data_IF_311384702761
#
_entry.id   IF_311384702761
#
_cell.length_a   1.000
_cell.length_b   1.000
_cell.length_c   1.000
_cell.angle_alpha   90.00
_cell.angle_beta   90.00
_cell.angle_gamma   90.00
#
_symmetry.space_group_name_H-M   'P 1'
#
loop_
_entity.id
_entity.type
_entity.pdbx_description
1 polymer ?
#
# COMPACT_ATOMS: atom_id res chain seq x y z
N UNK A 1 -32.91 -4.84 27.62
CA UNK A 1 -31.82 -3.76 27.51
C UNK A 1 -30.41 -5.39 28.29
N UNK A 2 -29.44 -5.54 27.23
CA UNK A 2 -28.49 -6.05 27.48
C UNK A 2 -27.37 -5.49 27.43
N UNK A 3 -26.66 -5.63 28.37
CA UNK A 3 -25.68 -4.58 28.72
C UNK A 3 -24.00 -5.24 28.75
N UNK A 4 -23.26 -4.80 28.21
CA UNK A 4 -22.05 -4.77 27.78
C UNK A 4 -21.63 -5.26 29.16
N UNK A 5 -21.15 -6.08 29.44
CA UNK A 5 -19.92 -6.93 30.44
C UNK A 5 -18.61 -6.82 30.02
N UNK A 6 -17.83 -5.71 30.40
CA UNK A 6 -16.81 -5.93 30.52
C UNK A 6 -15.75 -6.97 31.24
N UNK A 7 -14.89 -7.47 30.45
CA UNK A 7 -13.97 -8.71 30.80
C UNK A 7 -13.67 -8.35 32.36
N UNK A 8 -13.51 -9.45 33.28
CA UNK A 8 -12.62 -9.01 34.69
C UNK A 8 -11.37 -9.48 34.25
N UNK A 9 -10.61 -10.09 33.43
CA UNK A 9 -9.23 -10.44 33.05
C UNK A 9 -8.59 -9.61 32.39
N UNK A 10 -7.37 -9.23 33.13
CA UNK A 10 -6.27 -8.55 31.97
C UNK A 10 -5.53 -9.01 31.23
N UNK A 11 -5.40 -8.22 29.67
CA UNK A 11 -5.05 -8.44 28.97
C UNK A 11 -3.74 -9.58 29.12
N UNK A 12 -2.88 -9.65 30.14
CA UNK A 12 -1.54 -10.32 30.04
C UNK A 12 -2.02 -11.55 30.75
N UNK A 13 -2.75 -11.80 31.15
CA UNK A 13 -3.48 -12.69 31.88
C UNK A 13 -4.06 -13.70 30.66
N UNK A 14 -4.90 -12.97 29.31
CA UNK A 14 -5.21 -13.31 28.13
C UNK A 14 -4.21 -13.99 26.87
N UNK A 15 -3.37 -13.33 27.23
CA UNK A 15 -2.26 -13.48 26.77
C UNK A 15 -1.06 -14.80 27.02
N UNK A 16 -1.10 -14.55 28.38
CA UNK A 16 -0.60 -16.36 28.78
C UNK A 16 -1.40 -17.23 28.74
N UNK A 17 -2.40 -16.83 28.92
CA UNK A 17 -3.61 -18.42 28.52
C UNK A 17 -3.66 -18.75 27.12
N UNK A 18 -3.57 -17.83 25.97
CA UNK A 18 -3.28 -18.13 24.98
C UNK A 18 -2.07 -19.23 24.44
N UNK A 19 -0.79 -18.60 24.93
CA UNK A 19 0.14 -19.35 25.11
C UNK A 19 0.69 -20.18 25.21
N UNK A 20 -0.11 -20.51 26.40
CA UNK A 20 0.08 -21.93 27.24
C UNK A 20 -0.92 -22.99 26.30
N UNK A 21 -2.23 -22.65 25.74
CA UNK A 21 -2.63 -23.59 24.91
C UNK A 21 -2.29 -23.73 23.52
N UNK A 22 -1.68 -23.12 23.23
CA UNK A 22 -0.75 -23.09 21.85
C UNK A 22 0.47 -23.92 21.84
N UNK A 23 1.06 -24.42 23.30
CA UNK A 23 2.27 -25.43 23.57
C UNK A 23 3.48 -24.56 23.03
N UNK A 24 3.78 -23.27 22.43
CA UNK A 24 4.60 -22.50 22.71
C UNK A 24 5.70 -22.35 23.61
N UNK A 25 7.27 -22.59 23.32
CA UNK A 25 7.82 -22.48 24.77
C UNK A 25 7.88 -21.15 24.51
N UNK A 26 8.07 -20.18 25.86
CA UNK A 26 8.25 -18.84 26.18
C UNK A 26 9.45 -18.81 26.24
N UNK A 27 10.19 -17.52 25.35
CA UNK A 27 11.69 -17.45 25.75
C UNK A 27 11.96 -17.54 26.96
N UNK A 28 13.00 -17.43 27.73
CA UNK A 28 13.32 -17.49 29.06
C UNK A 28 13.86 -15.77 29.28
N UNK A 29 13.17 -14.58 30.74
CA UNK A 29 13.65 -13.70 30.80
C UNK A 29 15.19 -13.53 30.90
N UNK A 30 15.00 -12.91 29.87
CA UNK A 30 16.42 -12.70 30.36
C UNK A 30 16.76 -11.71 31.38
N UNK A 31 16.98 -12.05 32.51
CA UNK A 31 16.97 -10.85 33.55
C UNK A 31 16.64 -11.04 35.02
N UNK A 32 17.37 -12.25 35.48
CA UNK A 32 17.40 -12.32 37.25
C UNK A 32 19.20 -12.71 37.14
N UNK A 33 19.83 -12.27 38.09
CA UNK A 33 20.08 -12.45 39.12
C UNK A 33 19.85 -10.97 40.18
N UNK A 34 19.63 -11.01 41.68
CA UNK A 34 20.23 -12.28 42.57
C UNK A 34 19.43 -11.95 44.02
N UNK A 35 18.84 -12.52 44.73
CA UNK A 35 18.58 -12.24 46.17
C UNK A 35 19.16 -12.64 47.00
N UNK A 36 19.89 -11.89 48.51
CA UNK A 36 19.37 -12.26 49.47
C UNK A 36 19.37 -11.19 50.23
N UNK A 37 18.32 -11.85 51.23
CA UNK A 37 18.10 -11.58 53.00
C UNK A 37 18.00 -9.71 53.24
N UNK A 38 16.92 -10.06 54.03
CA UNK A 38 16.96 -9.21 55.70
C UNK A 38 17.15 -8.31 55.55
N UNK A 39 15.71 -7.78 56.69
CA UNK A 39 14.99 -6.47 57.47
C UNK A 39 14.76 -5.18 57.23
N UNK A 40 14.05 -4.33 58.37
CA UNK A 40 12.68 -2.88 57.69
C UNK A 40 13.50 -2.10 58.10
N UNK A 41 12.24 -0.93 58.19
CA UNK A 41 12.37 0.35 57.27
C UNK A 41 12.70 1.55 59.19
N UNK A 42 12.95 2.42 57.65
CA UNK A 42 12.02 3.80 58.21
C UNK A 42 11.33 5.02 57.48
N UNK A 43 10.79 6.06 57.84
CA UNK A 43 10.60 7.18 57.63
C UNK A 43 9.72 7.88 56.52
N UNK A 44 8.86 7.95 56.58
CA UNK A 44 8.11 9.63 55.32
C UNK A 44 8.93 10.14 55.71
N UNK A 45 8.73 11.22 54.78
CA UNK A 45 8.21 12.50 55.30
C UNK A 45 7.04 12.74 54.07
N UNK A 46 5.72 13.17 54.81
CA UNK A 46 5.10 13.89 54.32
C UNK A 46 5.38 15.21 53.14
N UNK A 47 5.18 15.36 51.95
CA UNK A 47 5.29 16.49 51.65
C UNK A 47 4.65 17.34 50.27
N UNK A 48 3.45 17.54 50.77
CA UNK A 48 2.52 18.67 50.04
C UNK A 48 2.83 19.22 48.73
N UNK A 49 1.44 18.55 47.65
CA UNK A 49 1.60 19.60 47.05
C UNK A 49 0.43 19.68 45.66
N UNK A 50 -0.74 20.35 46.42
CA UNK A 50 -1.39 21.30 45.28
C UNK A 50 -2.12 20.11 44.02
N UNK A 51 -3.55 19.98 44.49
CA UNK A 51 -4.85 19.88 43.69
C UNK A 51 -4.09 20.88 42.60
N UNK A 52 -3.94 20.62 41.27
CA UNK A 52 -4.02 21.36 39.92
C UNK A 52 -4.89 20.37 39.31
N UNK A 53 -6.23 20.93 39.15
CA UNK A 53 -7.35 20.65 38.37
C UNK A 53 -6.56 20.71 37.11
N UNK A 54 -6.48 19.49 36.09
CA UNK A 54 -6.30 19.25 34.55
C UNK A 54 -7.73 18.87 34.22
N UNK A 55 -7.73 19.73 32.99
CA UNK A 55 -8.93 20.11 32.00
C UNK A 55 -9.45 18.92 31.51
N UNK A 56 -10.52 18.41 31.80
CA UNK A 56 -11.11 17.01 31.03
C UNK A 56 -11.61 17.69 29.92
N UNK A 57 -10.75 16.20 28.87
CA UNK A 57 -11.00 17.06 27.80
C UNK A 57 -13.10 16.21 26.99
N UNK A 58 -13.19 17.69 26.72
CA UNK A 58 -14.85 17.64 26.33
C UNK A 58 -15.05 16.59 25.47
N UNK A 59 -16.42 15.19 26.04
CA UNK A 59 -16.73 14.68 25.45
C UNK A 59 -17.16 14.54 24.02
N UNK A 60 -16.08 13.92 23.42
CA UNK A 60 -16.14 13.89 21.32
C UNK A 60 -17.77 13.63 21.23
N UNK A 61 -18.98 14.70 20.62
CA UNK A 61 -19.78 13.60 19.51
C UNK A 61 -19.31 12.66 18.75
N UNK A 62 -20.07 11.96 19.00
CA UNK A 62 -20.00 10.44 17.98
C UNK A 62 -20.03 11.05 16.34
N UNK A 63 -18.91 10.57 16.12
CA UNK A 63 -18.37 10.73 14.56
C UNK A 63 -19.28 9.94 13.72
N UNK A 64 -20.34 10.56 12.93
CA UNK A 64 -21.29 10.29 11.85
C UNK A 64 -20.62 8.83 11.15
N UNK A 65 -21.17 7.63 11.19
CA UNK A 65 -20.65 6.98 10.13
C UNK A 65 -20.39 7.23 8.96
N UNK A 66 -18.60 6.76 8.67
CA UNK A 66 -18.34 7.21 7.52
C UNK A 66 -18.85 6.42 6.36
N UNK A 67 -19.42 7.15 5.71
CA UNK A 67 -20.27 6.43 4.41
C UNK A 67 -19.67 5.72 3.66
N UNK A 68 -19.56 4.64 3.36
CA UNK A 68 -18.62 3.95 2.36
C UNK A 68 -18.86 4.68 0.90
N UNK A 69 -17.99 5.39 0.43
CA UNK A 69 -18.22 5.72 -0.67
C UNK A 69 -19.00 4.32 -1.64
N UNK A 70 -20.28 4.54 -1.88
CA UNK A 70 -20.51 3.44 -3.01
C UNK A 70 -20.32 4.38 -3.99
N UNK A 71 -19.40 2.93 -4.40
CA UNK A 71 -18.55 3.15 -6.23
C UNK A 71 -19.98 3.02 -6.51
N UNK A 72 -19.95 4.13 -7.90
CA UNK A 72 -20.96 3.97 -8.82
C UNK A 72 -21.19 2.74 -9.47
N UNK A 73 -22.22 2.12 -9.35
CA UNK A 73 -22.55 0.82 -10.12
C UNK A 73 -22.31 1.33 -11.86
N UNK A 74 -20.58 0.89 -12.27
CA UNK A 74 -20.47 1.29 -13.39
C UNK A 74 -21.01 0.06 -14.08
N UNK A 75 -21.62 -0.05 -15.12
CA UNK A 75 -22.27 -1.56 -16.15
C UNK A 75 -21.24 -2.56 -15.87
N UNK A 76 -21.76 -3.73 -15.15
CA UNK A 76 -21.52 -4.97 -16.20
C UNK A 76 -20.11 -5.08 -16.20
N UNK A 77 -19.14 -4.32 -15.85
CA UNK A 77 -17.34 -5.01 -16.00
C UNK A 77 -17.29 -4.75 -14.68
N UNK A 78 -17.39 -6.12 -14.18
CA UNK A 78 -16.44 -6.71 -12.43
C UNK A 78 -15.03 -5.98 -12.68
N UNK A 79 -14.87 -4.92 -12.18
CA UNK A 79 -13.48 -4.22 -12.20
C UNK A 79 -12.72 -5.19 -10.86
N UNK A 80 -11.52 -5.67 -10.65
CA UNK A 80 -10.49 -6.19 -9.69
C UNK A 80 -9.81 -5.66 -8.83
N UNK A 81 -10.30 -4.91 -7.42
CA UNK A 81 -9.34 -4.49 -7.17
C UNK A 81 -8.14 -5.04 -6.40
N UNK A 82 -6.81 -4.10 -7.47
CA UNK A 82 -5.48 -5.06 -6.83
C UNK A 82 -5.03 -3.72 -5.85
N UNK A 83 -3.87 -4.42 -4.95
CA UNK A 83 -2.82 -3.48 -4.19
C UNK A 83 -1.53 -3.96 -5.08
N UNK A 84 -1.31 -2.42 -5.43
CA UNK A 84 0.30 -2.06 -6.12
C UNK A 84 0.83 -1.90 -4.92
N UNK A 85 2.28 -2.56 -4.70
CA UNK A 85 3.29 -1.98 -4.54
C UNK A 85 4.41 -1.61 -5.42
N UNK A 86 5.01 -0.46 -5.55
CA UNK A 86 6.15 -0.05 -6.81
C UNK A 86 7.09 0.75 -6.00
N UNK A 87 8.43 0.15 -5.94
CA UNK A 87 9.46 0.63 -5.85
C UNK A 87 10.25 1.81 -6.60
N UNK A 88 10.48 3.21 -6.28
CA UNK A 88 11.21 4.00 -7.17
C UNK A 88 12.45 3.39 -7.73
N UNK A 89 12.10 3.73 -9.51
CA UNK A 89 13.58 3.02 -9.92
C UNK A 89 14.63 3.93 -9.08
N UNK A 90 15.75 3.13 -9.46
CA UNK A 90 17.49 3.58 -8.90
C UNK A 90 17.48 5.27 -9.92
N UNK A 91 17.94 6.50 -9.32
CA UNK A 91 18.86 7.34 -9.58
C UNK A 91 19.56 7.08 -11.07
N UNK A 92 19.21 7.41 -11.91
CA UNK A 92 20.05 6.95 -13.56
C UNK A 92 19.64 5.81 -13.92
N UNK A 93 18.75 5.01 -13.40
CA UNK A 93 18.01 3.92 -14.28
C UNK A 93 17.30 4.29 -15.31
N UNK A 94 16.37 5.36 -15.46
CA UNK A 94 15.60 5.97 -16.80
C UNK A 94 15.75 7.34 -16.29
N UNK A 95 16.11 8.17 -17.95
CA UNK A 95 16.21 9.43 -17.91
C UNK A 95 14.71 10.25 -17.82
N UNK A 96 13.95 9.92 -18.06
CA UNK A 96 12.12 10.17 -18.27
C UNK A 96 12.13 10.24 -16.60
N UNK A 97 12.19 9.03 -15.71
CA UNK A 97 11.87 8.84 -14.21
C UNK A 97 12.56 10.38 -13.40
N UNK A 98 13.83 10.20 -14.12
CA UNK A 98 15.07 11.46 -13.23
C UNK A 98 14.41 12.67 -13.13
N UNK A 99 14.41 13.05 -14.63
CA UNK A 99 13.85 14.42 -15.17
C UNK A 99 12.35 14.84 -14.31
N UNK A 100 11.71 13.16 -14.63
CA UNK A 100 10.13 13.48 -13.68
C UNK A 100 10.66 13.85 -12.36
N UNK A 101 11.11 13.20 -11.82
CA UNK A 101 11.43 13.51 -10.17
C UNK A 101 12.35 14.34 -9.62
N UNK A 102 13.15 14.94 -10.62
CA UNK A 102 13.66 16.35 -10.67
C UNK A 102 12.59 17.70 -10.33
N UNK A 103 11.70 17.71 -11.39
CA UNK A 103 10.44 18.35 -11.61
C UNK A 103 9.60 18.54 -10.68
N UNK A 104 9.12 17.51 -9.89
CA UNK A 104 7.58 16.98 -8.99
C UNK A 104 7.92 16.56 -7.72
N UNK A 105 9.53 16.21 -7.58
CA UNK A 105 9.58 15.08 -6.45
C UNK A 105 9.13 13.62 -7.20
N UNK A 106 10.38 12.93 -6.20
CA UNK A 106 10.18 11.49 -6.79
C UNK A 106 8.68 10.43 -6.54
N UNK A 107 8.42 10.90 -5.55
CA UNK A 107 6.53 10.63 -5.17
C UNK A 107 5.88 10.37 -5.88
N UNK A 108 5.68 11.66 -6.19
CA UNK A 108 4.54 12.60 -7.33
C UNK A 108 4.85 12.23 -8.64
N UNK A 109 6.33 11.88 -8.99
CA UNK A 109 6.79 11.67 -10.77
C UNK A 109 6.35 10.22 -10.42
N UNK A 110 6.51 9.19 -9.47
CA UNK A 110 6.24 7.60 -9.24
C UNK A 110 4.85 7.32 -9.65
N UNK A 111 4.03 8.72 -9.03
CA UNK A 111 2.72 8.02 -9.07
C UNK A 111 1.66 8.17 -10.04
N UNK A 112 2.65 9.83 -10.98
CA UNK A 112 1.91 10.26 -12.16
C UNK A 112 2.22 9.43 -13.05
N UNK A 113 3.46 8.79 -13.38
CA UNK A 113 4.30 7.79 -14.09
C UNK A 113 3.39 6.25 -14.37
N UNK A 114 3.40 5.42 -12.65
CA UNK A 114 2.49 4.84 -12.64
C UNK A 114 1.42 4.95 -13.27
N UNK A 115 0.42 5.72 -12.72
CA UNK A 115 -0.79 5.88 -13.42
C UNK A 115 -0.87 6.43 -14.75
N UNK A 116 -0.11 6.31 -15.29
CA UNK A 116 0.22 6.34 -17.04
C UNK A 116 0.31 5.29 -17.61
N UNK A 117 1.52 4.57 -16.93
CA UNK A 117 2.06 2.96 -17.30
C UNK A 117 0.81 2.09 -16.80
N UNK A 118 0.19 2.10 -16.17
CA UNK A 118 -1.13 0.99 -15.93
C UNK A 118 -2.09 1.17 -17.48
N UNK A 119 -2.58 2.52 -17.60
CA UNK A 119 -3.13 2.93 -18.59
C UNK A 119 -2.35 1.96 -20.20
N UNK A 120 -1.43 2.65 -20.10
CA UNK A 120 -0.41 1.90 -21.28
C UNK A 120 -0.34 0.67 -21.58
N UNK A 121 -0.37 -0.15 -20.10
CA UNK A 121 -0.46 -1.94 -20.21
C UNK A 121 -1.85 -2.11 -20.28
N UNK A 122 -3.31 -1.80 -19.80
CA UNK A 122 -3.97 -2.14 -20.24
C UNK A 122 -4.35 -1.98 -21.69
N UNK A 123 -4.26 -0.57 -22.28
CA UNK A 123 -4.36 -1.00 -23.96
C UNK A 123 -3.66 -1.51 -24.41
N UNK A 124 -2.23 -1.94 -24.03
CA UNK A 124 -1.65 -2.70 -24.96
C UNK A 124 -1.93 -4.81 -24.67
N UNK A 125 -2.81 -4.81 -23.51
CA UNK A 125 -3.47 -6.33 -23.24
C UNK A 125 -5.17 -6.26 -24.05
N UNK A 126 -5.83 -5.24 -24.44
CA UNK A 126 -6.92 -5.13 -25.37
C UNK A 126 -6.52 -5.07 -26.85
N UNK A 127 -5.16 -5.14 -27.81
CA UNK A 127 -4.74 -5.21 -28.38
C UNK A 127 -3.84 -6.35 -28.38
N UNK A 128 -4.08 -7.11 -27.50
CA UNK A 128 -3.48 -8.54 -27.06
C UNK A 128 -2.11 -8.90 -27.53
N UNK A 129 -1.12 -7.75 -26.75
CA UNK A 129 0.31 -7.40 -26.10
C UNK A 129 0.28 -8.89 -25.41
N UNK A 130 1.43 -9.29 -25.48
CA UNK A 130 1.46 -10.45 -23.79
C UNK A 130 2.58 -9.60 -22.94
N UNK A 131 2.07 -9.60 -21.93
CA UNK A 131 2.88 -8.61 -20.60
C UNK A 131 4.23 -9.61 -20.26
N UNK A 132 5.58 -8.91 -20.32
CA UNK A 132 6.81 -9.82 -19.90
C UNK A 132 6.61 -9.25 -18.63
N UNK A 133 7.32 -10.40 -18.02
CA UNK A 133 8.06 -10.14 -16.64
C UNK A 133 9.60 -9.01 -16.69
N UNK A 134 9.26 -8.08 -16.19
CA UNK A 134 9.86 -6.91 -15.77
C UNK A 134 10.51 -6.82 -14.70
N UNK A 135 12.01 -6.04 -14.28
CA UNK A 135 12.51 -6.05 -13.05
C UNK A 135 13.70 -4.75 -13.80
N UNK A 136 13.67 -3.69 -12.30
CA UNK A 136 14.68 -2.91 -12.67
C UNK A 136 15.39 -2.27 -10.93
N UNK A 137 16.23 -1.99 -10.99
CA UNK A 137 16.57 -1.52 -9.85
C UNK A 137 16.57 -0.66 -9.26
N UNK A 138 15.78 -1.05 -7.91
CA UNK A 138 14.91 -0.17 -6.63
C UNK A 138 16.00 1.09 -5.97
N UNK A 139 15.29 2.19 -5.80
CA UNK A 139 15.57 3.26 -5.25
C UNK A 139 15.24 2.90 -3.62
N UNK A 140 15.40 3.95 -2.99
CA UNK A 140 14.91 3.92 -0.73
C UNK A 140 13.25 4.10 -1.05
N UNK A 141 13.04 4.90 -1.89
CA UNK A 141 11.22 5.47 -1.77
C UNK A 141 10.40 4.31 -2.98
N UNK A 142 9.30 4.18 -1.96
CA UNK A 142 8.15 3.04 -2.52
C UNK A 142 6.84 3.81 -2.52
N UNK A 143 5.93 3.68 -3.37
CA UNK A 143 4.54 4.14 -3.47
C UNK A 143 3.45 2.75 -3.01
N UNK A 144 2.67 2.98 -1.97
CA UNK A 144 1.90 1.83 -2.06
C UNK A 144 0.30 2.07 -2.65
N UNK A 145 -0.20 1.58 -3.26
CA UNK A 145 -1.65 2.44 -3.94
C UNK A 145 -2.75 1.41 -4.28
N UNK A 146 -3.76 1.57 -4.67
CA UNK A 146 -5.28 0.62 -4.73
C UNK A 146 -5.50 0.81 -5.83
N UNK A 147 -5.46 0.22 -7.32
CA UNK A 147 -6.38 0.15 -8.18
C UNK A 147 -7.21 -0.48 -8.64
N UNK A 148 -8.18 -0.53 -9.50
CA UNK A 148 -9.26 -1.05 -10.18
C UNK A 148 -8.54 -1.68 -11.46
N UNK A 149 -8.48 -2.88 -11.94
CA UNK A 149 -8.27 -3.36 -13.27
C UNK A 149 -9.50 -3.94 -13.73
N UNK A 150 -8.94 -3.77 -14.76
CA UNK A 150 -9.76 -4.90 -15.76
C UNK A 150 -9.30 -6.45 -15.23
N UNK A 151 -10.44 -7.27 -15.35
CA UNK A 151 -10.48 -8.42 -15.74
C UNK A 151 -9.17 -9.22 -16.45
N UNK A 152 -9.57 -8.81 -17.59
CA UNK A 152 -8.58 -8.61 -19.17
C UNK A 152 -7.33 -8.70 -18.79
N UNK A 153 -6.88 -7.54 -18.00
CA UNK A 153 -5.36 -6.94 -17.72
C UNK A 153 -5.26 -7.97 -16.56
N UNK A 154 -5.67 -8.38 -15.56
CA UNK A 154 -5.85 -8.89 -14.54
C UNK A 154 -5.34 -10.44 -14.87
N UNK A 155 -5.99 -11.05 -15.69
CA UNK A 155 -5.84 -12.38 -16.04
C UNK A 155 -5.03 -12.28 -16.92
N UNK A 156 -4.09 -11.48 -17.19
CA UNK A 156 -3.49 -11.86 -18.39
C UNK A 156 -2.12 -12.04 -17.89
N UNK A 157 -1.85 -10.67 -17.02
CA UNK A 157 -0.99 -10.70 -15.51
C UNK A 157 -0.59 -11.53 -15.01
N UNK A 158 -1.74 -12.39 -14.54
CA UNK A 158 -1.85 -13.26 -13.70
C UNK A 158 -0.84 -14.73 -14.69
N UNK A 159 -1.92 -15.00 -15.26
CA UNK A 159 -0.57 -15.61 -16.67
C UNK A 159 1.05 -15.33 -17.13
N UNK A 160 1.14 -14.16 -16.76
CA UNK A 160 2.23 -14.09 -17.41
C UNK A 160 3.32 -13.38 -16.63
N UNK A 161 2.84 -12.89 -14.77
CA UNK A 161 3.58 -13.07 -14.08
C UNK A 161 3.50 -14.00 -12.89
N UNK A 162 2.83 -14.72 -12.73
CA UNK A 162 2.45 -15.65 -12.15
C UNK A 162 1.56 -17.09 -12.64
N UNK A 163 2.63 -17.80 -13.42
CA UNK A 163 2.01 -18.94 -14.28
C UNK A 163 1.68 -19.85 -13.37
N UNK A 164 2.33 -20.07 -11.79
CA UNK A 164 2.34 -21.26 -10.82
C UNK A 164 0.94 -20.84 -9.44
N UNK A 165 0.99 -19.56 -9.20
CA UNK A 165 -0.27 -19.34 -8.34
C UNK A 165 0.56 -19.12 -7.39
N UNK A 166 1.46 -18.62 -7.00
CA UNK A 166 2.70 -18.86 -6.19
C UNK A 166 2.92 -17.52 -5.50
N UNK A 167 2.45 -16.45 -6.19
CA UNK A 167 2.85 -14.95 -5.75
C UNK A 167 1.88 -14.82 -4.78
N UNK A 168 1.97 -13.98 -4.04
CA UNK A 168 1.00 -13.54 -3.06
C UNK A 168 0.15 -12.34 -3.91
N UNK A 169 -0.82 -11.48 -3.27
CA UNK A 169 -1.42 -10.66 -3.83
C UNK A 169 -0.66 -9.75 -3.96
N UNK A 170 0.19 -9.13 -2.82
CA UNK A 170 0.95 -8.06 -3.23
C UNK A 170 1.90 -8.15 -4.01
N UNK A 171 2.93 -9.82 -3.99
CA UNK A 171 4.02 -9.84 -5.10
C UNK A 171 3.33 -9.78 -6.45
N UNK A 172 2.19 -10.45 -6.86
CA UNK A 172 1.68 -10.04 -8.06
C UNK A 172 1.51 -8.20 -8.43
N UNK A 173 1.21 -7.37 -7.40
CA UNK A 173 0.53 -6.20 -7.64
C UNK A 173 1.75 -5.42 -7.69
N UNK A 174 3.28 -5.84 -6.88
CA UNK A 174 4.32 -5.80 -7.53
C UNK A 174 4.72 -5.39 -8.82
N UNK A 175 4.62 -7.09 -9.30
CA UNK A 175 5.18 -7.35 -10.41
C UNK A 175 4.51 -6.38 -11.37
N UNK A 176 3.34 -6.49 -11.43
CA UNK A 176 2.42 -5.71 -12.30
C UNK A 176 2.95 -4.25 -12.26
N UNK A 177 2.47 -3.32 -11.46
CA UNK A 177 3.57 -2.68 -11.34
C UNK A 177 5.12 -2.38 -12.03
N UNK A 178 6.26 -3.25 -12.03
CA UNK A 178 6.91 -2.83 -11.99
C UNK A 178 7.17 -3.40 -13.73
N UNK A 179 6.43 -4.43 -14.06
CA UNK A 179 6.25 -4.58 -16.02
C UNK A 179 5.35 -3.49 -16.75
N UNK A 180 4.85 -2.73 -15.87
CA UNK A 180 3.82 -1.67 -16.32
C UNK A 180 5.09 -0.24 -16.56
N UNK A 181 5.30 -0.21 -15.58
CA UNK A 181 6.51 0.87 -15.42
C UNK A 181 7.87 0.95 -16.06
N UNK A 182 8.55 -0.47 -16.44
CA UNK A 182 9.50 -0.71 -17.54
C UNK A 182 8.93 -0.55 -18.65
N UNK A 183 8.00 -0.99 -19.17
CA UNK A 183 7.13 -0.95 -20.32
C UNK A 183 7.02 0.21 -21.33
N UNK A 184 6.55 1.03 -19.88
CA UNK A 184 6.16 2.77 -20.54
C UNK A 184 7.69 3.61 -20.28
N UNK A 185 8.65 3.10 -19.77
CA UNK A 185 9.51 3.99 -19.57
C UNK A 185 11.19 3.63 -20.79
N UNK A 186 11.05 2.25 -21.09
CA UNK A 186 11.50 1.51 -22.23
C UNK A 186 10.52 2.01 -23.54
N UNK A 187 9.52 1.81 -23.64
CA UNK A 187 8.64 2.53 -24.47
C UNK A 187 8.67 3.93 -24.92
N UNK A 188 9.83 4.67 -24.33
CA UNK A 188 9.60 5.98 -24.73
C UNK A 188 9.11 6.87 -25.35
N UNK A 189 8.12 7.94 -24.68
CA UNK A 189 6.82 8.44 -24.94
C UNK A 189 6.34 8.38 -26.57
N UNK A 190 5.85 6.80 -26.75
CA UNK A 190 5.15 6.42 -27.87
C UNK A 190 3.89 7.43 -27.99
N UNK A 191 3.48 8.45 -26.97
CA UNK A 191 2.75 9.57 -27.20
C UNK A 191 2.44 10.53 -28.29
N UNK A 192 2.92 10.44 -29.54
CA UNK A 192 2.04 11.78 -30.18
C UNK A 192 1.65 10.83 -31.23
N UNK A 193 1.62 9.94 -31.73
CA UNK A 193 0.83 9.55 -33.05
C UNK A 193 -0.88 8.96 -33.23
N UNK A 194 -1.61 9.04 -31.81
CA UNK A 194 -2.78 8.90 -31.16
C UNK A 194 -4.06 10.40 -31.97
N UNK A 195 -3.08 11.19 -32.01
CA UNK A 195 -3.56 12.52 -32.65
C UNK A 195 -2.84 13.41 -33.34
N UNK A 196 -2.78 12.66 -34.70
CA UNK A 196 -2.88 13.84 -36.25
C UNK A 196 -4.04 14.14 -36.33
N UNK A 197 -4.40 15.84 -36.12
CA UNK A 197 -5.73 16.65 -36.44
C UNK A 197 -5.40 15.82 -37.95
N UNK A 198 -6.28 15.20 -38.56
CA UNK A 198 -6.66 14.89 -40.11
C UNK A 198 -6.67 16.26 -40.28
N UNK A 199 -5.71 16.87 -41.10
CA UNK A 199 -6.18 17.87 -42.13
C UNK A 199 -6.87 17.75 -42.66
N UNK A 200 -8.11 18.36 -43.26
CA UNK A 200 -9.02 17.59 -44.41
C UNK A 200 -7.89 17.98 -45.28
N UNK A 201 -8.42 17.33 -46.16
CA UNK A 201 -7.54 17.53 -48.23
C UNK A 201 -7.98 18.30 -48.09
N UNK A 202 -7.18 19.51 -49.00
CA UNK A 202 -7.65 20.96 -49.33
C UNK A 202 -7.91 19.82 -50.79
N UNK A 203 -8.95 20.37 -51.13
CA UNK A 203 -9.95 20.20 -52.81
C UNK A 203 -9.00 20.88 -53.55
N UNK A 204 -7.34 20.71 -54.25
CA UNK A 204 -7.64 20.85 -55.92
C UNK A 204 -8.79 21.04 -56.23
N UNK A 205 -9.25 22.41 -56.76
CA UNK A 205 -10.48 22.60 -57.62
C UNK A 205 -9.82 23.82 -58.79
N UNK A 206 -9.33 23.81 -59.69
CA UNK A 206 -9.17 24.50 -60.89
C UNK A 206 -8.87 25.78 -60.88
#
# INVERSE_FOLDING_TARGET
MAGIVKPRKSYDEQRREFNVKRGLPYPPEAGAPEEPAAVPPPAAPETQAEKKTRPQPAARKPRPPRLTPTAPAADGKEAVLVKLRVPAPKPGAFPLFDQAAASMGEKRALQRLLSRSLSDLADAVERGERISPATYPTGKVSLNTTKMLSPRLYAAAKTALDPLDLETPGGLGRAISMAALVRYLEGGIRVSARHAPTLPAANEED
#
